data_IF_768097024450
#
_entry.id   IF_768097024450
#
_cell.length_a   1.000
_cell.length_b   1.000
_cell.length_c   1.000
_cell.angle_alpha   90.00
_cell.angle_beta   90.00
_cell.angle_gamma   90.00
#
_symmetry.space_group_name_H-M   'P 1'
#
loop_
_entity.id
_entity.type
_entity.pdbx_description
1 polymer ?
#
# COMPACT_ATOMS: atom_id res chain seq x y z
N UNK A 1 37.97 -10.61 -63.89
CA UNK A 1 38.29 -11.87 -63.16
C UNK A 1 38.26 -11.48 -61.54
N UNK A 2 37.38 -11.47 -61.20
CA UNK A 2 36.70 -11.22 -59.09
C UNK A 2 36.02 -12.38 -58.42
N UNK A 3 36.59 -12.52 -57.61
CA UNK A 3 36.09 -13.92 -56.78
C UNK A 3 35.11 -13.73 -56.25
N UNK A 4 33.62 -14.76 -56.00
CA UNK A 4 32.82 -14.99 -55.35
C UNK A 4 33.50 -15.09 -54.04
N UNK A 5 32.86 -14.58 -52.75
CA UNK A 5 33.30 -15.15 -51.71
C UNK A 5 31.93 -15.34 -50.79
N UNK A 6 31.35 -16.10 -51.22
CA UNK A 6 30.19 -16.64 -49.93
C UNK A 6 30.44 -17.18 -48.63
N UNK A 7 30.09 -16.24 -47.93
CA UNK A 7 30.52 -16.55 -46.39
C UNK A 7 28.99 -16.67 -45.93
N UNK A 8 28.53 -18.12 -45.70
CA UNK A 8 27.48 -18.29 -44.60
C UNK A 8 27.56 -18.08 -43.34
N UNK A 9 26.26 -17.45 -42.64
CA UNK A 9 25.49 -17.85 -41.66
C UNK A 9 26.52 -17.69 -40.16
N UNK A 10 27.13 -16.87 -39.75
CA UNK A 10 26.72 -16.87 -38.04
C UNK A 10 26.60 -15.59 -37.36
N UNK A 11 24.90 -15.90 -37.27
CA UNK A 11 24.06 -14.98 -36.22
C UNK A 11 24.16 -15.85 -35.39
N UNK A 12 25.22 -15.52 -34.40
CA UNK A 12 25.61 -15.72 -32.84
C UNK A 12 23.86 -14.59 -31.92
N UNK A 13 23.19 -15.36 -31.65
CA UNK A 13 22.24 -15.24 -31.25
C UNK A 13 22.34 -15.30 -29.96
N UNK A 14 23.06 -14.87 -29.05
CA UNK A 14 22.99 -15.00 -27.47
C UNK A 14 21.72 -14.84 -27.16
N UNK A 15 20.94 -15.76 -26.65
CA UNK A 15 19.78 -15.48 -25.92
C UNK A 15 20.40 -16.04 -24.46
N UNK A 16 20.50 -14.35 -23.94
CA UNK A 16 20.90 -14.68 -22.83
C UNK A 16 19.53 -15.22 -22.08
N UNK A 17 19.00 -16.58 -21.50
CA UNK A 17 18.22 -16.96 -20.92
C UNK A 17 18.84 -16.60 -19.24
N UNK A 18 18.24 -15.73 -19.25
CA UNK A 18 18.04 -14.66 -17.77
C UNK A 18 17.00 -15.99 -17.22
N UNK A 19 17.56 -16.71 -16.87
CA UNK A 19 16.63 -17.86 -15.52
C UNK A 19 15.85 -17.00 -14.23
N UNK A 20 15.32 -16.00 -14.25
CA UNK A 20 14.50 -15.63 -13.35
C UNK A 20 15.08 -16.83 -11.83
N UNK A 21 15.47 -16.70 -10.93
CA UNK A 21 15.24 -17.82 -9.71
C UNK A 21 13.70 -17.41 -9.17
N UNK A 22 12.82 -18.37 -8.92
CA UNK A 22 12.02 -18.34 -8.70
C UNK A 22 12.08 -17.32 -7.32
N UNK A 23 11.04 -16.23 -6.95
CA UNK A 23 11.31 -15.52 -5.65
C UNK A 23 11.07 -16.68 -4.57
N UNK A 24 11.44 -15.96 -3.28
CA UNK A 24 11.10 -17.28 -2.22
C UNK A 24 9.94 -17.05 -1.60
N UNK A 25 9.05 -18.57 -1.33
CA UNK A 25 7.26 -18.67 -1.09
C UNK A 25 6.82 -17.48 -0.27
N UNK A 26 7.49 -17.02 0.50
CA UNK A 26 7.45 -15.52 1.74
C UNK A 26 7.41 -14.33 1.21
N UNK A 27 7.89 -14.12 -0.01
CA UNK A 27 7.89 -12.96 -0.84
C UNK A 27 7.05 -12.65 -1.60
N UNK A 28 6.74 -13.62 -2.85
CA UNK A 28 5.20 -13.95 -3.04
C UNK A 28 3.88 -13.81 -2.23
N UNK A 29 3.92 -14.47 -1.03
CA UNK A 29 2.63 -14.43 0.21
C UNK A 29 3.35 -12.74 -0.07
N UNK A 30 3.44 -12.41 0.73
CA UNK A 30 3.27 -10.92 0.71
C UNK A 30 2.98 -9.52 -0.55
N UNK A 31 3.74 -10.33 -1.88
CA UNK A 31 3.34 -9.63 -3.18
C UNK A 31 2.00 -10.12 -3.41
N UNK A 32 0.87 -10.82 -2.63
CA UNK A 32 -0.45 -11.08 -3.16
C UNK A 32 -0.76 -10.35 -2.07
N UNK A 33 -0.85 -10.29 -0.73
CA UNK A 33 -1.41 -9.66 0.09
C UNK A 33 -1.21 -8.03 0.05
N UNK A 34 -0.05 -7.25 -0.54
CA UNK A 34 0.37 -6.49 -0.97
C UNK A 34 -0.85 -5.50 -2.00
N UNK A 35 -1.14 -6.53 -3.25
CA UNK A 35 -2.13 -7.10 -4.43
C UNK A 35 -3.35 -6.71 -3.60
N UNK A 36 -3.69 -7.77 -2.81
CA UNK A 36 -5.18 -7.52 -1.95
C UNK A 36 -5.05 -6.21 -1.53
N UNK A 37 -4.52 -5.56 -0.74
CA UNK A 37 -4.58 -4.37 0.09
C UNK A 37 -4.74 -3.10 -1.01
N UNK A 38 -4.27 -3.15 -2.15
CA UNK A 38 -4.75 -2.42 -2.98
C UNK A 38 -6.03 -2.71 -3.82
N UNK A 39 -6.50 -3.56 -3.71
CA UNK A 39 -7.51 -4.32 -4.33
C UNK A 39 -9.03 -3.43 -3.11
N UNK A 40 -8.52 -3.79 -1.66
CA UNK A 40 -9.43 -3.54 -0.89
C UNK A 40 -9.22 -2.23 -0.41
N UNK A 41 -8.31 -1.46 -0.60
CA UNK A 41 -8.21 0.49 -1.05
C UNK A 41 -9.58 0.99 -2.31
N UNK A 42 -9.19 0.92 -3.14
CA UNK A 42 -10.21 0.85 -3.74
C UNK A 42 -11.25 0.30 -3.68
N UNK A 43 -11.82 -0.61 -3.36
CA UNK A 43 -12.68 -1.00 -2.94
C UNK A 43 -13.53 -0.54 -1.78
N UNK A 44 -12.76 0.05 -0.96
CA UNK A 44 -13.18 1.09 0.10
C UNK A 44 -13.61 2.62 -0.15
N UNK A 45 -12.57 2.86 -1.37
CA UNK A 45 -12.92 4.31 -2.45
C UNK A 45 -14.54 3.86 -2.93
N UNK A 46 -14.45 3.11 -3.75
CA UNK A 46 -15.75 3.43 -4.38
C UNK A 46 -16.81 3.30 -3.32
N UNK A 47 -17.05 2.57 -2.39
CA UNK A 47 -18.30 2.77 -0.91
C UNK A 47 -17.97 3.55 -0.44
N UNK A 48 -17.25 4.98 -0.11
CA UNK A 48 -17.35 6.16 0.24
C UNK A 48 -17.49 6.99 -0.66
N UNK A 49 -17.20 6.77 -2.30
CA UNK A 49 -17.62 7.39 -3.25
C UNK A 49 -19.31 7.29 -3.93
N UNK A 50 -19.68 6.24 -3.02
CA UNK A 50 -21.54 6.16 -3.71
C UNK A 50 -22.09 6.17 -2.52
N UNK A 51 -21.48 6.49 -1.36
CA UNK A 51 -22.74 6.62 -0.02
C UNK A 51 -23.71 8.05 -0.15
N UNK A 52 -24.82 7.48 0.13
CA UNK A 52 -25.67 8.31 -0.04
C UNK A 52 -26.00 9.64 1.01
N UNK A 53 -25.35 9.44 1.59
CA UNK A 53 -25.70 9.57 3.03
C UNK A 53 -26.22 8.66 4.54
N UNK A 54 -26.75 8.89 5.86
CA UNK A 54 -27.61 7.78 6.65
C UNK A 54 -26.55 7.38 7.41
N UNK A 55 -27.18 6.61 8.48
CA UNK A 55 -26.27 5.53 9.11
C UNK A 55 -26.69 3.61 8.60
N UNK A 56 -27.35 3.97 7.82
CA UNK A 56 -27.49 2.37 7.19
C UNK A 56 -26.98 2.38 6.11
N UNK A 57 -27.02 3.24 4.93
CA UNK A 57 -26.13 3.33 3.65
C UNK A 57 -24.78 3.23 4.04
N UNK A 58 -23.74 3.52 4.93
CA UNK A 58 -22.93 3.57 5.55
C UNK A 58 -22.28 2.26 5.75
N UNK A 59 -23.23 0.94 5.48
CA UNK A 59 -22.75 -0.14 6.33
C UNK A 59 -21.33 -0.90 5.25
N UNK A 60 -21.79 -0.93 3.74
CA UNK A 60 -20.88 -1.25 2.41
C UNK A 60 -19.00 -0.50 2.58
N UNK A 61 -19.30 0.69 3.28
CA UNK A 61 -17.74 1.49 4.29
C UNK A 61 -17.16 0.63 5.07
N UNK A 62 -18.41 0.53 6.23
CA UNK A 62 -17.75 -0.22 7.47
C UNK A 62 -16.97 -1.55 6.91
N UNK A 63 -17.94 -1.97 5.96
CA UNK A 63 -17.48 -3.34 5.24
C UNK A 63 -16.44 -3.59 4.55
N UNK A 64 -16.31 -2.65 3.69
CA UNK A 64 -14.79 -2.71 3.09
C UNK A 64 -13.62 -1.93 3.91
N UNK A 65 -13.77 -0.85 5.11
CA UNK A 65 -12.88 -0.61 6.03
C UNK A 65 -12.48 -1.44 6.46
N UNK A 66 -13.11 -2.45 7.04
CA UNK A 66 -12.91 -3.93 8.48
C UNK A 66 -11.89 -4.47 7.34
N UNK A 67 -12.23 -4.71 5.76
CA UNK A 67 -11.09 -5.63 4.83
C UNK A 67 -10.30 -4.65 4.59
N UNK A 68 -10.01 -3.78 4.44
CA UNK A 68 -8.53 -2.86 4.63
C UNK A 68 -8.03 -3.62 5.46
N UNK A 69 -8.43 -2.95 7.17
CA UNK A 69 -7.89 -3.11 8.29
C UNK A 69 -7.10 -4.74 8.11
N UNK A 70 -7.97 -5.52 7.82
CA UNK A 70 -7.89 -7.33 8.05
C UNK A 70 -6.46 -7.26 6.70
N UNK A 71 -6.68 -6.98 5.33
CA UNK A 71 -5.58 -6.73 4.76
C UNK A 71 -4.22 -6.54 5.26
N UNK A 72 -4.40 -5.18 5.61
CA UNK A 72 -3.28 -4.98 6.53
C UNK A 72 -2.63 -5.61 7.57
N UNK A 73 -3.32 -6.51 8.11
CA UNK A 73 -2.80 -6.93 9.43
C UNK A 73 -2.01 -8.78 8.94
N UNK A 74 -3.09 -9.00 7.80
CA UNK A 74 -2.47 -10.22 7.01
C UNK A 74 -0.91 -9.95 6.26
N UNK A 75 -0.99 -8.94 5.76
CA UNK A 75 0.51 -8.68 4.71
C UNK A 75 1.51 -8.30 6.07
N UNK A 76 0.71 -7.58 6.88
CA UNK A 76 1.90 -7.48 8.37
C UNK A 76 2.75 -9.01 8.70
N UNK A 77 1.39 -9.19 8.87
CA UNK A 77 2.31 -11.01 9.59
C UNK A 77 3.21 -11.32 8.72
N UNK A 78 2.67 -11.72 7.52
CA UNK A 78 3.45 -11.91 6.48
C UNK A 78 5.33 -11.51 6.30
N UNK A 79 4.76 -10.14 6.19
CA UNK A 79 6.12 -9.27 6.30
C UNK A 79 7.50 -9.55 7.73
N UNK A 80 6.41 -10.05 8.66
CA UNK A 80 7.30 -10.76 10.06
C UNK A 80 8.22 -11.80 9.60
N UNK A 81 7.54 -12.68 8.68
CA UNK A 81 8.13 -14.00 8.54
C UNK A 81 9.22 -13.88 7.63
N UNK A 82 9.35 -13.32 6.50
CA UNK A 82 10.24 -12.39 5.56
C UNK A 82 11.93 -12.74 5.63
N UNK A 83 12.24 -13.45 4.49
CA UNK A 83 14.06 -13.60 4.95
C UNK A 83 14.60 -12.29 4.33
N UNK A 84 15.84 -11.54 5.03
CA UNK A 84 15.99 -10.30 4.22
C UNK A 84 16.16 -10.52 2.86
N UNK A 85 15.83 -9.62 1.84
CA UNK A 85 15.65 -9.64 0.51
C UNK A 85 16.97 -9.06 -0.03
N UNK A 86 16.72 -9.56 -0.96
CA UNK A 86 17.61 -9.27 -2.21
C UNK A 86 17.69 -7.66 -2.47
N UNK A 87 18.42 -6.88 -3.32
CA UNK A 87 18.49 -5.34 -4.08
C UNK A 87 16.99 -5.71 -5.48
N UNK A 88 17.28 -6.76 -6.03
CA UNK A 88 16.39 -6.85 -6.79
C UNK A 88 14.93 -6.86 -6.00
N UNK A 89 14.95 -7.74 -5.61
CA UNK A 89 13.32 -8.09 -5.03
C UNK A 89 12.96 -7.03 -3.88
N UNK A 90 13.58 -6.42 -3.21
CA UNK A 90 13.47 -4.95 -2.55
C UNK A 90 12.67 -3.95 -3.28
N UNK A 91 13.43 -3.69 -4.52
CA UNK A 91 12.90 -2.82 -5.50
C UNK A 91 11.66 -2.84 -5.92
N UNK A 92 11.42 -4.43 -6.65
CA UNK A 92 9.96 -4.94 -6.81
C UNK A 92 8.58 -4.34 -5.49
N UNK A 93 9.81 -4.85 -4.65
CA UNK A 93 8.71 -4.84 -3.45
C UNK A 93 8.11 -3.35 -2.95
N UNK A 94 9.49 -2.44 -3.44
CA UNK A 94 8.94 -1.04 -3.53
C UNK A 94 7.99 -0.53 -4.08
N UNK A 95 8.51 -1.04 -5.45
CA UNK A 95 7.34 -0.53 -6.85
C UNK A 95 6.00 -0.75 -6.64
N UNK A 96 5.99 -1.88 -6.31
CA UNK A 96 4.74 -1.98 -5.66
C UNK A 96 4.20 -1.20 -4.62
N UNK A 97 4.89 -1.24 -4.02
CA UNK A 97 3.98 -0.24 -2.62
C UNK A 97 4.35 1.39 -3.19
N UNK A 98 5.19 1.74 -3.46
CA UNK A 98 5.16 3.17 -5.08
C UNK A 98 4.00 3.22 -5.18
N UNK A 99 3.57 2.22 -6.30
CA UNK A 99 2.73 2.39 -7.15
C UNK A 99 2.06 0.92 -7.68
N UNK A 100 1.16 0.52 -7.28
CA UNK A 100 -0.35 1.48 -7.33
C UNK A 100 -0.74 1.96 -5.86
N UNK A 101 -0.49 1.57 -4.94
CA UNK A 101 -1.14 1.83 -3.28
C UNK A 101 -1.28 3.07 -2.77
N UNK A 102 -0.31 3.90 -3.31
CA UNK A 102 -0.30 5.40 -2.62
C UNK A 102 -0.93 6.15 -3.51
N UNK A 103 -1.07 6.63 -4.88
CA UNK A 103 -2.64 6.94 -5.71
C UNK A 103 -4.00 6.29 -5.28
N UNK A 104 -3.86 5.18 -4.79
CA UNK A 104 -5.29 4.71 -4.38
C UNK A 104 -5.69 5.27 -2.96
N UNK A 105 -4.35 5.27 -2.00
CA UNK A 105 -4.54 6.08 -0.69
C UNK A 105 -5.27 7.35 -0.90
N UNK A 106 -4.68 8.46 -1.70
CA UNK A 106 -5.30 10.00 -1.96
C UNK A 106 -6.27 9.88 -2.50
N UNK A 107 -6.83 8.75 -3.27
CA UNK A 107 -8.37 8.65 -3.67
C UNK A 107 -9.25 8.52 -2.50
N UNK A 108 -8.99 7.18 -1.77
CA UNK A 108 -9.76 7.32 -1.02
C UNK A 108 -9.44 8.49 0.19
N UNK A 109 -8.79 8.92 0.27
CA UNK A 109 -8.84 10.44 1.52
C UNK A 109 -9.53 11.12 0.45
N UNK A 110 -9.37 11.61 -0.50
CA UNK A 110 -10.25 12.49 -1.22
C UNK A 110 -11.57 12.14 -0.96
N UNK A 111 -11.94 10.89 -1.27
CA UNK A 111 -13.27 10.50 -1.29
C UNK A 111 -13.91 10.79 -0.25
N UNK A 112 -13.48 10.34 0.95
CA UNK A 112 -13.82 10.51 2.47
C UNK A 112 -13.89 12.26 2.27
N UNK A 113 -13.19 13.21 2.36
CA UNK A 113 -13.42 14.21 2.36
C UNK A 113 -14.17 15.36 1.31
N UNK A 114 -14.64 14.67 0.81
CA UNK A 114 -15.72 15.12 -0.17
C UNK A 114 -17.50 14.70 0.23
N UNK A 115 -17.27 13.75 0.55
CA UNK A 115 -18.62 12.99 1.47
C UNK A 115 -18.64 13.21 3.29
N UNK A 116 -18.25 14.84 3.58
CA UNK A 116 -17.31 14.81 4.92
C UNK A 116 -18.85 15.48 5.60
N UNK A 117 -19.84 16.21 4.83
CA UNK A 117 -21.35 16.62 5.05
C UNK A 117 -22.00 15.93 5.10
N UNK A 118 -22.10 14.73 4.44
CA UNK A 118 -22.99 13.27 4.34
C UNK A 118 -22.90 12.74 6.33
N UNK A 119 -21.26 12.52 6.36
CA UNK A 119 -21.06 11.82 7.25
C UNK A 119 -21.37 12.75 8.63
N UNK A 120 -21.38 13.79 8.39
CA UNK A 120 -21.69 14.82 9.57
C UNK A 120 -22.83 14.80 10.03
N UNK A 121 -23.38 14.79 8.76
CA UNK A 121 -25.12 14.46 8.98
C UNK A 121 -25.82 13.35 9.21
N UNK A 122 -24.97 12.24 9.51
CA UNK A 122 -25.45 10.93 9.99
C UNK A 122 -24.78 10.46 11.65
N UNK A 123 -24.12 11.86 11.74
CA UNK A 123 -23.35 11.39 13.54
C UNK A 123 -21.98 10.56 13.12
N UNK A 124 -21.62 10.42 12.11
CA UNK A 124 -20.20 9.33 11.80
C UNK A 124 -18.75 9.88 11.82
N UNK A 125 -18.75 10.76 11.90
CA UNK A 125 -17.49 11.73 12.26
C UNK A 125 -16.30 10.82 12.96
N UNK A 126 -16.69 10.71 14.09
CA UNK A 126 -15.95 9.95 15.16
C UNK A 126 -15.79 8.24 14.54
N UNK A 127 -16.40 7.53 14.39
CA UNK A 127 -16.63 6.75 13.57
C UNK A 127 -15.47 6.73 12.44
N UNK A 128 -15.47 7.25 11.57
CA UNK A 128 -14.88 7.61 10.46
C UNK A 128 -13.32 7.71 10.91
N UNK A 129 -13.09 9.10 11.74
CA UNK A 129 -12.00 8.88 12.07
C UNK A 129 -11.30 8.07 13.17
N UNK A 130 -11.70 7.69 14.36
CA UNK A 130 -11.15 6.02 14.50
C UNK A 130 -10.90 5.32 13.76
N UNK A 131 -11.81 4.44 12.47
CA UNK A 131 -11.61 3.76 11.47
C UNK A 131 -10.12 3.69 10.69
N UNK A 132 -10.13 5.28 10.51
CA UNK A 132 -9.02 5.65 9.60
C UNK A 132 -7.63 5.93 10.85
N UNK A 133 -7.71 5.99 11.51
CA UNK A 133 -6.34 6.29 13.12
C UNK A 133 -5.94 4.54 12.68
N UNK A 134 -6.91 3.54 12.92
CA UNK A 134 -6.34 2.32 12.51
C UNK A 134 -5.97 2.05 11.37
N UNK A 135 -6.13 2.57 10.27
CA UNK A 135 -5.55 2.01 8.95
C UNK A 135 -4.69 2.44 9.19
N UNK A 136 -4.38 4.15 9.30
CA UNK A 136 -3.12 4.52 9.72
C UNK A 136 -1.74 3.66 10.73
N UNK A 137 -2.10 3.97 11.50
CA UNK A 137 -1.38 2.79 12.55
C UNK A 137 -1.13 1.51 12.24
N UNK A 138 -1.75 0.69 10.97
CA UNK A 138 -1.80 -1.00 10.43
C UNK A 138 -0.85 -0.40 9.09
N UNK A 139 -0.55 0.66 8.62
CA UNK A 139 -0.36 0.60 7.71
C UNK A 139 0.89 0.77 7.77
N UNK A 140 1.43 1.77 8.49
CA UNK A 140 2.67 2.39 9.45
C UNK A 140 3.50 1.24 10.18
N UNK A 141 2.90 0.00 10.53
CA UNK A 141 3.13 -0.99 10.90
C UNK A 141 3.62 -2.30 10.05
N UNK A 142 2.84 -2.20 8.93
CA UNK A 142 3.30 -2.86 7.86
C UNK A 142 4.30 -2.50 7.23
N UNK A 143 4.54 -0.95 7.29
CA UNK A 143 5.78 -0.68 6.24
C UNK A 143 6.97 -0.83 7.10
N UNK A 144 7.18 -0.80 8.35
CA UNK A 144 7.83 -0.78 9.21
C UNK A 144 8.51 -1.92 9.15
N UNK A 145 7.70 -3.05 8.91
CA UNK A 145 7.67 -4.54 8.78
C UNK A 145 8.28 -5.22 7.63
N UNK A 146 8.06 -4.45 6.79
CA UNK A 146 8.89 -4.49 5.20
C UNK A 146 9.86 -3.29 5.11
N UNK A 147 9.95 -2.75 5.75
CA UNK A 147 11.32 -2.17 5.44
C UNK A 147 12.36 -2.54 6.24
N UNK A 148 12.10 -3.39 6.93
CA UNK A 148 13.16 -4.11 7.93
C UNK A 148 13.75 -5.02 7.49
N UNK A 149 13.05 -5.70 6.15
CA UNK A 149 13.59 -6.53 5.76
C UNK A 149 14.08 -6.62 4.16
N UNK A 150 13.83 -5.49 3.66
CA UNK A 150 14.50 -4.56 2.85
C UNK A 150 15.94 -4.48 2.42
N UNK A 151 16.52 -3.92 1.50
CA UNK A 151 18.14 -3.76 1.28
C UNK A 151 18.51 -2.67 1.71
N UNK A 152 19.33 -2.25 2.33
CA UNK A 152 19.60 -1.42 2.76
C UNK A 152 20.04 -0.11 1.73
N UNK A 153 20.86 -0.65 0.87
CA UNK A 153 21.03 0.21 -0.25
C UNK A 153 19.66 0.69 -1.14
N UNK A 154 18.39 -0.05 -0.53
CA UNK A 154 17.26 0.34 -1.65
C UNK A 154 16.23 1.51 -0.96
N UNK A 155 17.06 1.56 0.23
CA UNK A 155 15.97 2.51 1.37
C UNK A 155 15.75 3.57 1.13
N UNK A 156 16.71 4.69 0.47
CA UNK A 156 16.96 5.94 -0.14
C UNK A 156 15.35 6.06 -1.35
N UNK A 157 15.13 4.67 -1.77
CA UNK A 157 13.85 4.69 -2.56
C UNK A 157 12.48 4.48 -2.39
N UNK A 158 12.47 3.99 -0.54
CA UNK A 158 11.51 3.73 -0.05
C UNK A 158 10.71 5.13 0.54
N UNK A 159 10.69 6.56 -0.19
CA UNK A 159 10.12 7.46 0.58
C UNK A 159 8.33 7.43 0.19
N UNK A 160 7.73 6.61 -0.37
CA UNK A 160 6.31 6.29 -0.48
C UNK A 160 6.07 6.20 1.23
N UNK A 161 6.07 5.49 1.82
CA UNK A 161 5.63 5.02 3.42
C UNK A 161 5.69 6.53 3.93
N UNK A 162 6.72 7.30 4.21
CA UNK A 162 6.25 8.47 4.72
C UNK A 162 5.45 9.32 4.50
N UNK A 163 5.19 9.67 3.48
CA UNK A 163 4.23 10.51 2.64
C UNK A 163 2.62 9.43 2.85
N UNK A 164 2.26 8.41 3.02
CA UNK A 164 1.24 7.86 3.44
C UNK A 164 0.77 8.10 4.44
N UNK A 165 1.67 8.18 5.40
CA UNK A 165 1.34 8.31 7.06
C UNK A 165 0.90 9.64 7.05
N UNK A 166 1.09 10.47 6.31
CA UNK A 166 0.97 12.16 6.41
C UNK A 166 -0.07 12.37 5.83
N UNK A 167 -0.78 11.65 4.95
CA UNK A 167 -2.08 11.70 4.32
C UNK A 167 -3.31 10.83 5.06
N UNK A 168 -3.09 9.73 5.54
CA UNK A 168 -3.83 9.03 6.36
C UNK A 168 -4.15 10.35 8.01
N UNK A 169 -2.72 10.98 8.14
CA UNK A 169 -3.02 11.78 9.71
C UNK A 169 -3.30 12.77 9.25
N UNK A 170 -3.26 13.67 8.19
CA UNK A 170 -3.55 15.19 8.30
C UNK A 170 -4.50 15.56 7.70
N UNK A 171 -4.94 14.83 6.74
CA UNK A 171 -6.05 14.80 5.62
C UNK A 171 -7.25 14.28 5.91
N UNK A 172 -7.25 13.63 6.72
CA UNK A 172 -8.72 12.19 6.77
C UNK A 172 -8.78 12.30 8.50
N UNK A 173 -7.79 12.52 9.13
CA UNK A 173 -8.11 12.42 11.18
C UNK A 173 -7.75 13.48 11.88
N UNK A 174 -6.90 13.93 11.06
CA UNK A 174 -6.01 15.33 12.47
C UNK A 174 -7.25 16.23 12.48
N UNK A 175 -6.90 17.07 13.43
CA UNK A 175 -8.07 18.03 14.05
C UNK A 175 -8.55 19.06 13.43
N UNK A 176 -7.87 19.15 11.81
CA UNK A 176 -8.14 20.18 10.98
C UNK A 176 -9.23 20.05 9.97
N UNK A 177 -9.71 18.32 9.63
CA UNK A 177 -11.34 18.32 8.85
C UNK A 177 -12.29 17.81 9.95
N UNK A 178 -12.00 16.88 10.63
CA UNK A 178 -12.93 16.50 11.61
C UNK A 178 -13.32 16.58 13.00
N UNK A 179 -12.43 17.83 13.28
CA UNK A 179 -12.81 18.36 14.73
C UNK A 179 -12.30 17.60 15.85
N UNK A 180 -11.93 16.27 15.28
CA UNK A 180 -11.53 15.16 16.32
C UNK A 180 -10.02 15.06 16.17
N UNK A 181 -9.15 15.36 17.47
CA UNK A 181 -7.83 14.80 17.50
C UNK A 181 -7.68 13.75 17.63
N UNK A 182 -6.54 13.57 16.89
CA UNK A 182 -6.01 11.57 16.45
C UNK A 182 -5.45 11.64 17.73
N UNK A 183 -5.53 10.53 18.48
CA UNK A 183 -4.67 10.19 19.62
C UNK A 183 -3.06 10.43 19.21
N UNK A 184 -2.17 10.68 19.76
CA UNK A 184 -0.67 10.40 19.36
C UNK A 184 -0.56 9.13 19.88
N UNK A 185 -0.25 8.41 18.13
CA UNK A 185 0.79 7.21 18.42
C UNK A 185 1.91 7.47 18.74
N UNK A 186 2.07 7.24 20.24
CA UNK A 186 3.35 7.50 20.74
C UNK A 186 4.30 5.87 20.09
N UNK A 187 4.86 6.05 19.08
CA UNK A 187 5.97 4.77 18.87
C UNK A 187 6.71 4.91 20.17
N UNK A 188 7.42 3.98 21.24
CA UNK A 188 8.06 4.24 21.45
C UNK A 188 9.52 4.08 20.90
N UNK A 189 10.17 5.28 21.17
CA UNK A 189 11.56 4.99 20.84
C UNK A 189 11.74 5.28 22.06
N UNK A 190 12.47 3.93 22.47
CA UNK A 190 13.68 3.69 23.32
C UNK A 190 13.82 1.67 23.39
N UNK A 191 14.78 0.79 23.10
CA UNK A 191 15.79 1.68 23.00
C UNK A 191 16.70 0.25 22.59
#
# INVERSE_FOLDING_TARGET
MSPLFLHPLLLLLITTLTSALPLHPATNALLTDISALDHAIRAATNAIAAYPGGTQPYEPLRAANAQLIRRNRIAYNDALTLPPQSIDTSTQIIDQVASPILPDIDAYVAALLRQHDLIAAAGLERETATTLEVVASDHDTLSLAVGARLSPVTLGCAVPAARARGRWAVEAGGAGVWGVPLAPLVVPVDG
#
